data_IF_782960978373
#
_entry.id   IF_782960978373
#
_cell.length_a   1.000
_cell.length_b   1.000
_cell.length_c   1.000
_cell.angle_alpha   90.00
_cell.angle_beta   90.00
_cell.angle_gamma   90.00
#
_symmetry.space_group_name_H-M   'P 1'
#
loop_
_entity.id
_entity.type
_entity.pdbx_description
1 polymer ?
#
# COMPACT_ATOMS: atom_id res chain seq x y z
N UNK A 1 -49.50 7.87 -2.74
CA UNK A 1 -48.70 7.70 -1.99
C UNK A 1 -47.88 6.94 -1.39
N UNK A 2 -46.81 6.18 -2.50
CA UNK A 2 -45.59 6.71 -2.72
C UNK A 2 -44.80 6.43 -1.25
N UNK A 3 -44.87 5.28 -0.93
CA UNK A 3 -43.58 4.79 -0.76
C UNK A 3 -42.83 3.23 -1.19
N UNK A 4 -41.81 3.06 -2.16
CA UNK A 4 -40.87 2.43 -2.18
C UNK A 4 -40.20 2.31 -1.25
N UNK A 5 -40.08 1.81 -0.46
CA UNK A 5 -38.52 1.28 0.17
C UNK A 5 -37.44 0.76 -0.42
N UNK A 6 -37.20 1.48 -1.05
CA UNK A 6 -35.73 1.62 -1.29
C UNK A 6 -34.48 0.90 -0.06
N UNK A 7 -34.88 -0.65 0.33
CA UNK A 7 -33.86 -0.93 1.52
C UNK A 7 -32.54 -1.19 0.49
N UNK A 8 -32.05 -0.08 0.96
CA UNK A 8 -30.42 0.09 0.94
C UNK A 8 -29.83 -0.75 1.54
N UNK A 9 -29.24 -2.03 0.77
CA UNK A 9 -29.01 -2.88 1.61
C UNK A 9 -27.37 -2.24 2.04
N UNK A 10 -27.44 -1.91 2.93
CA UNK A 10 -26.34 -0.81 3.91
C UNK A 10 -25.14 -2.06 3.11
N UNK A 11 -24.66 -1.66 2.28
CA UNK A 11 -23.05 -2.46 1.71
C UNK A 11 -22.29 -2.88 2.87
N UNK A 12 -21.92 -3.81 2.86
CA UNK A 12 -20.84 -4.44 3.62
C UNK A 12 -19.34 -4.42 3.09
N UNK A 13 -19.53 -3.14 2.12
CA UNK A 13 -18.04 -3.00 1.81
C UNK A 13 -17.07 -3.07 3.24
N UNK A 14 -17.02 -4.38 3.99
CA UNK A 14 -16.27 -4.22 4.53
C UNK A 14 -14.72 -3.77 3.41
N UNK A 15 -14.62 -2.70 3.91
CA UNK A 15 -13.24 -1.84 3.29
C UNK A 15 -11.98 -3.03 4.00
N UNK A 16 -11.62 -3.69 3.11
CA UNK A 16 -10.00 -4.33 3.65
C UNK A 16 -9.63 -2.83 4.14
N UNK A 17 -9.13 -2.77 5.41
CA UNK A 17 -8.37 -2.01 6.31
C UNK A 17 -6.87 -2.30 6.00
N UNK A 18 -6.62 -1.70 4.55
CA UNK A 18 -5.42 -1.83 3.76
C UNK A 18 -4.58 -1.10 4.60
N UNK A 19 -3.59 -1.56 5.37
CA UNK A 19 -2.76 -1.24 6.16
C UNK A 19 -1.91 -0.64 5.30
N UNK A 20 -1.43 0.65 5.45
CA UNK A 20 -0.44 1.26 4.64
C UNK A 20 0.91 1.23 4.89
N UNK A 21 1.38 1.42 3.98
CA UNK A 21 3.13 1.84 4.25
C UNK A 21 3.05 3.09 4.75
N UNK A 22 4.19 3.10 5.24
CA UNK A 22 4.34 4.63 6.35
C UNK A 22 5.21 5.63 5.72
N UNK A 23 4.33 6.82 5.08
CA UNK A 23 4.22 7.53 3.99
C UNK A 23 5.69 7.86 3.75
N UNK A 24 6.53 8.29 4.66
CA UNK A 24 8.19 8.82 4.99
C UNK A 24 8.78 7.38 4.58
N UNK A 25 9.01 6.19 4.72
CA UNK A 25 9.75 4.75 4.10
C UNK A 25 8.58 5.00 2.24
N UNK A 26 7.84 5.26 2.33
CA UNK A 26 7.04 4.81 0.53
C UNK A 26 7.84 6.18 -0.07
N UNK A 27 8.20 7.29 0.36
CA UNK A 27 8.64 8.41 -0.17
C UNK A 27 10.08 8.73 -0.19
N UNK A 28 11.40 7.59 0.63
CA UNK A 28 12.45 7.28 0.67
C UNK A 28 12.43 6.51 -0.78
N UNK A 29 11.27 5.70 -0.49
CA UNK A 29 12.12 4.24 -1.64
C UNK A 29 11.61 4.35 -3.30
N UNK A 30 10.69 5.52 -3.08
CA UNK A 30 10.55 6.68 -4.25
C UNK A 30 11.81 7.21 -4.90
N UNK A 31 12.22 8.06 -4.05
CA UNK A 31 13.98 9.13 -3.95
C UNK A 31 15.01 7.67 -4.55
N UNK A 32 15.21 6.65 -4.03
CA UNK A 32 15.73 6.04 -3.93
C UNK A 32 15.65 5.48 -5.88
N UNK A 33 14.77 5.18 -5.82
CA UNK A 33 14.41 4.50 -7.29
C UNK A 33 15.11 5.75 -8.12
N UNK A 34 14.35 6.77 -7.84
CA UNK A 34 14.50 8.22 -8.90
C UNK A 34 16.19 8.05 -9.14
N UNK A 35 16.68 8.31 -7.84
CA UNK A 35 18.09 8.18 -8.24
C UNK A 35 18.79 7.16 -8.60
N UNK A 36 18.65 5.75 -8.75
CA UNK A 36 19.40 4.96 -9.32
C UNK A 36 19.37 4.38 -11.07
N UNK A 37 20.17 4.53 -11.86
CA UNK A 37 20.03 4.39 -13.20
C UNK A 37 20.21 2.66 -13.29
N UNK A 38 18.76 1.87 -13.79
CA UNK A 38 18.22 0.60 -13.44
C UNK A 38 18.27 -0.22 -14.65
N UNK A 39 19.66 -0.60 -15.53
CA UNK A 39 19.76 -1.02 -17.10
C UNK A 39 18.55 -1.89 -16.96
N UNK A 40 18.85 -2.96 -15.49
CA UNK A 40 17.81 -4.58 -15.35
C UNK A 40 16.50 -4.94 -15.26
N UNK A 41 15.92 -3.07 -15.11
CA UNK A 41 14.80 -2.83 -14.72
C UNK A 41 14.32 -4.39 -13.22
N UNK A 42 15.08 -3.88 -12.07
CA UNK A 42 15.10 -4.75 -10.93
C UNK A 42 14.08 -3.95 -9.98
N UNK A 43 13.97 -2.33 -10.35
CA UNK A 43 13.35 -1.63 -9.63
C UNK A 43 11.62 -1.14 -10.39
N UNK A 44 11.61 -2.27 -11.42
CA UNK A 44 10.41 -1.95 -12.35
C UNK A 44 9.13 -2.10 -11.82
N UNK A 45 8.92 -2.71 -10.67
CA UNK A 45 7.82 -2.83 -9.97
C UNK A 45 7.64 -1.62 -9.05
N UNK A 46 8.28 -1.18 -8.20
CA UNK A 46 8.74 -0.02 -7.65
C UNK A 46 7.85 1.71 -7.77
N UNK A 47 6.62 1.21 -8.06
CA UNK A 47 6.11 2.55 -8.84
C UNK A 47 4.36 1.96 -9.06
N UNK A 48 4.12 0.52 -8.36
CA UNK A 48 3.09 -0.52 -8.83
C UNK A 48 1.80 0.00 -6.92
N UNK A 49 0.91 0.80 -6.70
CA UNK A 49 0.51 0.48 -5.50
C UNK A 49 1.20 1.24 -4.33
N UNK A 50 1.25 0.69 -3.29
CA UNK A 50 1.77 0.63 -1.99
C UNK A 50 2.88 -0.06 -1.66
N UNK A 51 4.10 -0.31 -1.13
CA UNK A 51 5.16 -1.35 -1.68
C UNK A 51 4.96 -2.48 -0.35
N UNK A 52 4.48 -2.44 0.75
CA UNK A 52 3.88 -3.29 1.93
C UNK A 52 2.85 -4.69 0.98
N UNK A 53 2.32 -3.55 0.35
CA UNK A 53 0.48 -4.24 -0.17
C UNK A 53 0.62 -5.15 -1.45
N UNK A 54 1.15 -4.12 -2.31
CA UNK A 54 2.04 -4.44 -3.87
C UNK A 54 3.41 -5.59 -4.03
N UNK A 55 3.84 -6.43 -2.96
CA UNK A 55 4.98 -6.90 -2.88
C UNK A 55 6.06 -6.44 -3.94
N UNK A 56 6.81 -4.67 -3.52
CA UNK A 56 7.86 -4.32 -4.51
C UNK A 56 8.90 -5.16 -4.36
N UNK A 57 9.73 -5.58 -5.47
CA UNK A 57 10.61 -6.53 -5.48
C UNK A 57 12.00 -5.93 -4.57
N UNK A 58 12.39 -7.28 -3.91
CA UNK A 58 13.23 -6.74 -2.79
C UNK A 58 13.23 -6.23 -1.28
N UNK A 59 11.84 -5.55 -1.01
CA UNK A 59 10.80 -4.57 -0.06
C UNK A 59 10.40 -6.14 0.96
N UNK A 60 11.20 -6.01 1.97
CA UNK A 60 9.97 -7.01 2.95
C UNK A 60 9.38 -6.38 4.15
N UNK A 61 8.41 -6.80 4.43
CA UNK A 61 7.88 -5.12 5.59
C UNK A 61 7.39 -5.86 6.77
N UNK A 62 7.10 -5.84 7.72
CA UNK A 62 6.57 -6.60 9.17
C UNK A 62 4.85 -6.70 8.99
N UNK A 63 4.47 -7.97 9.23
CA UNK A 63 3.51 -8.44 8.99
C UNK A 63 2.41 -7.71 9.75
N UNK A 64 2.48 -6.82 10.86
CA UNK A 64 1.73 -5.91 11.27
C UNK A 64 2.07 -4.47 11.50
N UNK A 65 0.90 -3.67 11.49
CA UNK A 65 1.23 -2.30 11.71
C UNK A 65 2.35 -1.75 13.22
N UNK A 66 2.84 -1.19 13.21
CA UNK A 66 3.34 -0.44 14.25
C UNK A 66 2.21 0.62 15.03
N UNK A 67 3.01 1.44 16.20
CA UNK A 67 2.17 1.49 17.36
C UNK A 67 1.42 3.17 16.29
N UNK A 68 2.02 3.60 15.21
CA UNK A 68 1.50 4.79 14.14
C UNK A 68 0.01 4.33 13.08
N UNK A 69 -0.33 3.05 13.22
CA UNK A 69 -1.18 2.47 12.49
C UNK A 69 -0.44 1.96 10.93
N UNK A 70 1.07 2.22 10.75
CA UNK A 70 1.73 1.82 9.21
C UNK A 70 2.53 0.48 9.54
N UNK A 71 2.08 -0.14 8.05
CA UNK A 71 3.31 -0.80 7.82
C UNK A 71 4.56 -0.38 7.77
N UNK A 72 5.88 -1.13 8.02
CA UNK A 72 7.00 -0.44 8.04
C UNK A 72 7.65 -1.69 7.21
N UNK A 73 8.60 -0.84 6.13
CA UNK A 73 9.97 -1.87 5.84
C UNK A 73 10.61 -1.98 6.60
N UNK A 74 10.97 -3.44 6.84
CA UNK A 74 12.21 -4.47 7.51
C UNK A 74 13.28 -4.44 6.62
N UNK A 75 13.53 -4.74 5.89
CA UNK A 75 14.46 -4.99 4.39
C UNK A 75 14.24 -4.50 3.28
N UNK A 76 15.48 -4.45 2.67
CA UNK A 76 15.92 -3.77 1.34
C UNK A 76 16.55 -4.47 0.27
#
# INVERSE_FOLDING_TARGET
MATVVLSFCCCLVVGAHMHRTFPVEVNALRSIKSSLIDPYGNLANWNRGDPCSSNWKGIICYDTTLGDGYLHVKEM
#
